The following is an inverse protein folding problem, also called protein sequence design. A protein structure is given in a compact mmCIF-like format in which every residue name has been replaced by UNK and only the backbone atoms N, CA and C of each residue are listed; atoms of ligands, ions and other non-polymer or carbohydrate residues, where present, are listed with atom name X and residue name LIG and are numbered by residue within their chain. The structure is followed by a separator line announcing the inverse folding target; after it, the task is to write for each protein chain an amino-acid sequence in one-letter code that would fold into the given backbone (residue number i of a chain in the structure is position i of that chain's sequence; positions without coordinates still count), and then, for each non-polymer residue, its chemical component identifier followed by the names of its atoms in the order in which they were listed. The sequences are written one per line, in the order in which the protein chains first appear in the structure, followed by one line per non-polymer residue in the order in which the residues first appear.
data_IF_330773581742
#
_entry.id   IF_330773581742
#
_cell.length_a   1.000
_cell.length_b   1.000
_cell.length_c   1.000
_cell.angle_alpha   90.00
_cell.angle_beta   90.00
_cell.angle_gamma   90.00
#
_symmetry.space_group_name_H-M   'P 1'
#
loop_
_entity.id
_entity.type
_entity.pdbx_description
1 polymer ?
#
# COMPACT_ATOMS: atom_id res chain seq x y z
N UNK A 1 14.05 0.85 16.66
CA UNK A 1 12.91 -0.16 15.54
C UNK A 1 13.41 -1.89 15.95
N UNK A 2 13.88 -1.88 17.04
CA UNK A 2 13.82 -3.62 17.65
C UNK A 2 12.83 -4.16 18.17
N UNK A 3 12.14 -3.01 18.85
CA UNK A 3 10.50 -3.83 18.58
C UNK A 3 9.97 -4.65 17.91
N UNK A 4 10.55 -4.73 16.99
CA UNK A 4 9.86 -5.58 15.33
C UNK A 4 10.46 -6.54 15.15
N UNK A 5 11.66 -6.68 15.52
CA UNK A 5 12.54 -7.89 15.46
C UNK A 5 11.73 -9.27 15.56
N UNK A 6 11.35 -9.32 16.81
CA UNK A 6 10.65 -10.88 17.39
C UNK A 6 9.77 -11.47 16.09
N UNK A 7 9.03 -10.87 15.71
CA UNK A 7 7.58 -10.46 14.58
C UNK A 7 8.34 -10.83 13.00
N UNK A 8 9.62 -10.56 12.77
CA UNK A 8 10.18 -10.17 11.72
C UNK A 8 11.59 -11.32 11.24
N UNK A 9 11.97 -11.78 12.34
CA UNK A 9 13.45 -12.73 12.36
C UNK A 9 12.96 -13.81 11.50
N UNK A 10 13.59 -14.24 10.44
CA UNK A 10 13.47 -15.48 9.37
C UNK A 10 11.69 -15.67 8.64
N UNK A 11 11.72 -14.33 8.51
CA UNK A 11 10.39 -13.86 7.75
C UNK A 11 11.18 -13.07 6.41
N UNK A 12 10.19 -14.23 5.21
CA UNK A 12 10.59 -13.52 3.51
C UNK A 12 9.45 -12.48 3.33
N UNK A 13 10.53 -11.53 2.53
CA UNK A 13 9.21 -10.16 2.32
C UNK A 13 9.84 -10.10 0.60
N UNK A 14 8.91 -9.62 -0.08
CA UNK A 14 9.15 -9.41 -1.40
C UNK A 14 8.28 -7.91 -1.22
N UNK A 15 10.05 -7.05 -2.04
CA UNK A 15 9.45 -4.91 -2.37
C UNK A 15 10.20 -4.30 -3.38
N UNK A 16 8.72 -4.24 -3.80
CA UNK A 16 9.09 -3.78 -5.55
C UNK A 16 9.25 -2.25 -4.92
N UNK A 17 9.96 -1.65 -6.39
CA UNK A 17 10.19 0.06 -6.11
C UNK A 17 11.34 -0.62 -4.87
N UNK A 18 12.90 -1.38 -4.78
CA UNK A 18 13.61 -1.39 -3.92
C UNK A 18 14.80 -0.88 -4.13
N UNK A 19 15.19 -0.18 -5.21
CA UNK A 19 16.31 0.27 -6.02
C UNK A 19 16.21 1.29 -4.95
N UNK A 20 15.72 2.25 -4.52
CA UNK A 20 15.65 3.64 -4.24
C UNK A 20 13.97 4.00 -3.17
N UNK A 21 14.48 4.95 -2.31
CA UNK A 21 13.39 6.04 -2.23
C UNK A 21 13.37 4.89 -0.61
N UNK A 22 11.54 5.07 -0.40
CA UNK A 22 10.86 4.36 0.59
C UNK A 22 11.11 2.14 0.40
N UNK A 23 11.05 2.32 -0.65
CA UNK A 23 11.92 0.52 -0.72
C UNK A 23 13.12 0.36 -0.55
N UNK A 24 13.66 0.96 -0.61
CA UNK A 24 15.50 0.93 0.00
C UNK A 24 15.38 1.40 0.95
N UNK A 25 15.00 1.89 2.03
CA UNK A 25 14.93 2.27 2.87
C UNK A 25 14.37 0.80 3.69
N UNK A 26 13.02 0.40 3.44
CA UNK A 26 12.27 -0.58 3.98
C UNK A 26 13.38 -1.57 3.93
N UNK A 27 13.70 -2.15 2.82
CA UNK A 27 14.66 -3.41 2.70
C UNK A 27 15.89 -3.67 3.96
N UNK A 28 16.24 -2.40 3.66
CA UNK A 28 17.99 -2.12 4.72
C UNK A 28 17.11 -2.59 6.09
N UNK A 29 16.21 -1.69 6.63
CA UNK A 29 15.40 -2.39 8.02
C UNK A 29 14.95 -3.25 8.13
N UNK A 30 14.16 -3.96 6.90
CA UNK A 30 13.48 -5.51 7.01
C UNK A 30 15.34 -6.25 7.39
N UNK A 31 16.28 -6.08 6.57
CA UNK A 31 17.11 -7.14 6.49
C UNK A 31 17.97 -6.98 7.63
N UNK A 32 18.08 -5.52 8.61
CA UNK A 32 18.09 -4.94 9.84
C UNK A 32 17.59 -5.63 10.71
N UNK A 33 16.36 -6.09 11.01
CA UNK A 33 15.59 -6.97 11.46
C UNK A 33 15.45 -8.79 11.53
N UNK A 34 16.27 -8.75 11.04
CA UNK A 34 16.71 -10.51 10.29
C UNK A 34 15.51 -11.47 9.41
N UNK A 35 14.84 -10.08 8.66
CA UNK A 35 14.10 -11.10 7.63
C UNK A 35 15.11 -10.86 6.07
N UNK A 36 14.54 -11.97 5.49
CA UNK A 36 15.00 -12.09 4.33
C UNK A 36 14.04 -11.06 3.31
N UNK A 37 15.19 -10.56 2.09
CA UNK A 37 13.97 -9.63 1.45
C UNK A 37 14.75 -9.81 -0.17
N UNK A 38 13.61 -10.10 -0.87
CA UNK A 38 13.73 -10.07 -2.68
C UNK A 38 12.99 -8.69 -2.98
N UNK A 39 14.19 -8.49 -3.43
CA UNK A 39 14.37 -6.75 -4.13
C UNK A 39 14.13 -6.56 -5.31
N UNK A 40 12.86 -6.15 -5.92
CA UNK A 40 12.41 -6.30 -6.92
C UNK A 40 12.76 -4.74 -7.43
N UNK A 41 12.53 -3.99 -8.47
CA UNK A 41 12.83 -3.11 -9.34
C UNK A 41 13.09 -2.97 -11.25
N UNK A 42 12.48 -1.97 -11.62
CA UNK A 42 12.80 -1.89 -13.25
C UNK A 42 14.55 -1.15 -13.42
N UNK A 43 14.77 -0.44 -12.03
CA UNK A 43 16.52 0.13 -12.15
C UNK A 43 17.26 -1.27 -11.80
N UNK A 44 17.80 -1.54 -12.53
CA UNK A 44 19.31 -2.28 -12.63
C UNK A 44 20.38 -2.04 -11.21
N UNK A 45 20.38 -0.72 -10.92
CA UNK A 45 20.69 -0.58 -9.47
C UNK A 45 20.38 -1.58 -8.06
N UNK A 46 19.51 -2.20 -8.35
CA UNK A 46 18.40 -2.93 -7.05
C UNK A 46 19.14 -4.50 -6.97
N UNK A 47 20.07 -4.91 -8.28
CA UNK A 47 20.93 -5.78 -7.91
C UNK A 47 22.32 -5.40 -7.02
N UNK A 48 22.65 -4.30 -6.87
CA UNK A 48 24.23 -3.81 -6.43
C UNK A 48 23.40 -3.68 -4.82
N UNK A 49 22.27 -3.08 -4.67
CA UNK A 49 21.53 -2.92 -3.22
C UNK A 49 21.40 -4.39 -2.81
N UNK A 50 21.23 -5.16 -3.64
CA UNK A 50 21.02 -6.51 -2.82
C UNK A 50 22.17 -6.74 -2.13
N UNK A 51 23.53 -6.97 -3.40
CA UNK A 51 24.69 -7.60 -2.80
C UNK A 51 25.17 -6.62 -1.72
N UNK A 52 24.91 -5.38 -1.42
CA UNK A 52 25.53 -4.56 -0.23
C UNK A 52 24.96 -5.17 0.72
N UNK A 53 23.52 -5.44 0.84
CA UNK A 53 22.83 -6.07 1.99
C UNK A 53 23.36 -7.39 2.34
N UNK A 54 23.46 -8.19 1.26
CA UNK A 54 24.14 -9.65 1.87
C UNK A 54 26.02 -9.50 2.20
N UNK A 55 26.71 -8.34 1.76
CA UNK A 55 28.21 -7.76 2.28
C UNK A 55 27.86 -7.87 4.05
N UNK A 56 26.43 -7.16 4.43
CA UNK A 56 27.06 -6.91 6.10
C UNK A 56 25.76 -8.37 6.45
N UNK A 57 25.25 -8.81 5.67
CA UNK A 57 24.18 -10.33 6.54
C UNK A 57 24.20 -10.96 4.92
N UNK A 58 24.92 -11.89 5.03
CA UNK A 58 25.14 -13.28 3.61
C UNK A 58 23.59 -13.77 4.03
N UNK A 59 23.00 -14.41 2.66
CA UNK A 59 22.17 -14.88 2.18
C UNK A 59 20.14 -14.22 2.67
N UNK A 60 20.60 -12.52 2.94
CA UNK A 60 19.61 -11.61 4.03
C UNK A 60 18.97 -11.45 2.18
N UNK A 61 19.33 -10.62 1.16
CA UNK A 61 18.76 -10.60 -0.01
C UNK A 61 18.97 -11.62 -1.35
N UNK A 62 17.85 -10.99 -1.93
CA UNK A 62 17.54 -11.63 -3.52
C UNK A 62 17.49 -10.05 -4.49
N UNK A 63 17.70 -10.01 -5.22
CA UNK A 63 16.77 -9.33 -6.53
C UNK A 63 16.52 -10.07 -7.75
N UNK A 64 15.23 -8.94 -8.01
CA UNK A 64 15.31 -9.59 -9.37
C UNK A 64 14.39 -8.08 -10.32
N UNK A 65 14.78 -8.10 -11.65
CA UNK A 65 14.66 -7.15 -12.11
C UNK A 65 12.94 -7.71 -12.56
N UNK A 66 12.23 -6.21 -12.43
CA UNK A 66 10.84 -6.38 -12.52
C UNK A 66 10.36 -5.24 -13.22
N UNK A 67 9.80 -5.20 -14.38
CA UNK A 67 9.09 -3.74 -15.07
C UNK A 67 7.23 -4.32 -14.62
N UNK A 68 6.90 -3.16 -13.76
CA UNK A 68 5.58 -3.70 -13.40
C UNK A 68 4.39 -3.78 -14.58
N UNK A 69 4.91 -2.80 -15.54
CA UNK A 69 3.98 -3.30 -16.59
C UNK A 69 3.44 -4.60 -17.22
N UNK A 70 4.81 -5.45 -17.37
CA UNK A 70 4.57 -6.62 -17.62
C UNK A 70 3.77 -7.92 -16.15
N UNK A 71 2.52 -7.90 -16.51
CA UNK A 71 2.10 -8.84 -15.08
C UNK A 71 2.13 -9.82 -15.03
N UNK A 72 3.07 -10.50 -16.41
CA UNK A 72 3.85 -12.59 -16.35
C UNK A 72 5.11 -12.09 -15.37
N UNK A 73 5.74 -10.94 -15.26
CA UNK A 73 6.69 -10.88 -14.41
C UNK A 73 6.23 -10.67 -12.89
N UNK A 74 5.28 -10.24 -12.71
CA UNK A 74 4.78 -10.13 -10.93
C UNK A 74 4.74 -11.98 -10.77
N UNK A 75 4.06 -12.51 -11.93
CA UNK A 75 4.38 -14.01 -11.07
C UNK A 75 5.40 -14.62 -11.03
N UNK A 76 6.17 -14.31 -11.59
CA UNK A 76 8.06 -14.99 -12.25
C UNK A 76 8.41 -14.57 -10.52
N UNK A 77 8.13 -12.91 -10.51
CA UNK A 77 8.91 -12.67 -9.08
C UNK A 77 8.61 -13.21 -7.36
N UNK A 78 7.24 -13.89 -7.74
CA UNK A 78 6.91 -14.73 -6.95
C UNK A 78 7.62 -15.96 -7.17
N UNK A 79 7.56 -16.98 -7.84
CA UNK A 79 8.37 -17.94 -8.18
C UNK A 79 9.54 -17.61 -7.77
N UNK A 80 10.49 -16.84 -7.79
CA UNK A 80 11.88 -16.70 -7.61
C UNK A 80 12.01 -16.67 -6.15
N UNK A 81 10.79 -15.65 -5.71
CA UNK A 81 10.95 -15.42 -4.37
C UNK A 81 10.66 -16.54 -3.35
N UNK A 82 10.42 -17.52 -3.43
CA UNK A 82 9.99 -19.27 -3.39
C UNK A 82 10.79 -19.81 -3.83
N UNK A 83 11.42 -20.14 -4.89
CA UNK A 83 12.46 -20.65 -5.14
C UNK A 83 13.87 -20.31 -4.07
N UNK A 84 13.95 -19.25 -4.08
CA UNK A 84 15.62 -18.67 -3.45
C UNK A 84 15.12 -18.93 -1.94
N UNK A 85 13.97 -18.36 -1.59
CA UNK A 85 14.16 -18.49 0.05
C UNK A 85 13.28 -19.59 0.47
N UNK A 86 12.31 -20.31 0.25
CA UNK A 86 11.05 -21.31 0.44
C UNK A 86 9.83 -21.06 0.34
N UNK A 87 9.84 -19.76 1.02
CA UNK A 87 8.67 -19.10 1.12
C UNK A 87 8.22 -17.95 0.88
N UNK A 88 6.97 -17.14 1.45
CA UNK A 88 6.94 -15.96 1.60
C UNK A 88 5.82 -15.71 2.32
N UNK A 89 5.92 -14.59 3.51
CA UNK A 89 5.41 -14.55 4.22
C UNK A 89 4.91 -12.58 3.98
N UNK A 90 5.43 -11.33 3.58
CA UNK A 90 5.33 -10.63 3.35
C UNK A 90 5.36 -10.20 1.72
N UNK A 91 4.34 -9.07 1.55
CA UNK A 91 4.54 -8.43 0.01
C UNK A 91 4.40 -6.79 0.08
N UNK A 92 5.15 -6.38 -0.19
CA UNK A 92 5.17 -4.44 -0.04
C UNK A 92 5.14 -4.41 -1.57
N UNK A 93 3.83 -3.77 -2.27
CA UNK A 93 3.68 -3.20 -3.03
C UNK A 93 4.35 -1.86 -3.02
N UNK A 94 5.60 -1.43 -3.11
CA UNK A 94 5.55 -0.20 -2.80
C UNK A 94 6.09 0.82 -4.45
N UNK A 95 6.52 0.32 -5.29
CA UNK A 95 6.62 1.04 -6.59
C UNK A 95 5.70 1.65 -6.99
N UNK A 96 5.84 3.02 -7.64
CA UNK A 96 4.54 3.70 -8.20
C UNK A 96 6.17 4.79 -8.75
N UNK A 97 4.49 5.72 -9.51
CA UNK A 97 5.23 6.43 -10.36
C UNK A 97 3.97 8.27 -10.53
N UNK A 98 4.86 9.24 -10.76
CA UNK A 98 4.15 10.44 -10.69
C UNK A 98 4.30 11.10 -12.02
N UNK A 99 2.82 11.87 -12.76
CA UNK A 99 3.61 12.62 -13.48
C UNK A 99 3.43 13.85 -13.20
N UNK A 100 4.49 14.50 -14.74
CA UNK A 100 4.95 15.50 -14.79
C UNK A 100 4.40 16.72 -14.70
N UNK A 101 2.98 16.40 -15.63
CA UNK A 101 2.37 17.38 -15.87
C UNK A 101 0.75 16.70 -15.77
N UNK A 102 -0.34 18.06 -15.89
CA UNK A 102 -1.51 17.43 -15.74
C UNK A 102 -2.19 16.77 -16.83
N UNK A 103 -2.85 15.54 -15.84
CA UNK A 103 -3.64 14.66 -17.12
C UNK A 103 -4.59 15.77 -18.68
N UNK A 104 -4.81 16.35 -18.11
CA UNK A 104 -5.73 17.72 -19.74
C UNK A 104 -4.76 18.31 -20.43
N UNK A 105 -3.75 18.40 -19.79
CA UNK A 105 -2.22 19.10 -20.80
C UNK A 105 -1.61 17.65 -21.10
N UNK A 106 -1.67 16.76 -21.16
CA UNK A 106 -1.00 15.49 -21.44
C UNK A 106 -1.26 14.96 -22.68
N UNK A 107 -0.25 15.33 -23.92
CA UNK A 107 -0.61 14.85 -25.12
C UNK A 107 -0.44 13.45 -25.38
N UNK A 108 0.27 12.32 -24.56
CA UNK A 108 0.41 11.48 -24.39
C UNK A 108 -0.88 10.44 -23.74
N UNK A 109 -1.68 9.67 -24.29
CA UNK A 109 -1.99 8.18 -23.85
C UNK A 109 -1.49 7.67 -22.89
N UNK A 110 0.06 6.85 -23.56
CA UNK A 110 0.86 5.93 -22.86
C UNK A 110 0.79 6.52 -21.34
N UNK A 111 1.27 7.23 -20.87
CA UNK A 111 1.75 7.75 -19.78
C UNK A 111 0.56 7.65 -19.25
N UNK A 112 -0.58 8.13 -19.05
CA UNK A 112 -1.66 7.70 -18.26
C UNK A 112 -2.12 5.80 -18.10
N UNK A 113 -1.72 5.02 -19.12
CA UNK A 113 -1.89 3.68 -19.09
C UNK A 113 -0.85 3.02 -18.00
N UNK A 114 0.31 3.66 -18.13
CA UNK A 114 1.73 3.20 -17.20
C UNK A 114 1.15 3.78 -16.19
N UNK A 115 0.68 4.83 -15.50
CA UNK A 115 0.64 5.05 -14.17
C UNK A 115 -0.52 4.03 -13.51
N UNK A 116 -1.70 3.83 -14.20
CA UNK A 116 -2.45 3.13 -14.09
C UNK A 116 -2.04 1.68 -13.86
N UNK A 117 -0.95 0.97 -14.68
CA UNK A 117 -0.83 -0.18 -14.63
C UNK A 117 0.33 -0.03 -13.21
N UNK A 118 1.19 0.26 -13.15
CA UNK A 118 2.46 0.54 -12.02
C UNK A 118 1.74 1.13 -10.66
N UNK A 119 0.79 1.94 -10.62
CA UNK A 119 0.46 2.44 -9.15
C UNK A 119 -1.22 1.38 -8.85
N UNK A 120 -1.70 0.92 -9.70
CA UNK A 120 -2.87 -0.09 -9.65
C UNK A 120 -2.76 -1.24 -10.25
N UNK A 121 -2.98 -2.02 -11.26
CA UNK A 121 -2.86 -2.75 -11.87
C UNK A 121 -1.98 -3.87 -11.41
N UNK A 122 -0.43 -3.52 -10.97
CA UNK A 122 0.52 -4.48 -10.32
C UNK A 122 0.29 -4.54 -9.14
N UNK A 123 0.08 -3.44 -8.22
CA UNK A 123 -0.05 -3.79 -6.83
C UNK A 123 -1.41 -5.05 -6.61
N UNK A 124 -2.52 -4.71 -7.33
CA UNK A 124 -3.65 -5.63 -7.16
C UNK A 124 -3.12 -6.26 -7.79
N UNK A 125 -2.94 -7.31 -8.96
CA UNK A 125 -2.22 -8.36 -9.43
C UNK A 125 -1.08 -9.09 -8.45
N UNK A 126 -0.38 -8.28 -7.74
CA UNK A 126 0.84 -8.86 -6.85
C UNK A 126 -0.06 -9.68 -5.54
N UNK A 127 -0.91 -8.76 -5.26
CA UNK A 127 -1.95 -9.07 -4.07
C UNK A 127 -2.87 -10.18 -4.30
N UNK A 128 -3.61 -10.37 -5.59
CA UNK A 128 -4.14 -11.62 -5.89
C UNK A 128 -2.96 -12.71 -6.01
N UNK A 129 -1.70 -12.74 -6.53
CA UNK A 129 -1.35 -13.89 -6.43
C UNK A 129 -0.54 -14.18 -4.96
N UNK A 130 -0.17 -13.19 -4.20
CA UNK A 130 -0.08 -13.61 -2.71
C UNK A 130 -1.11 -14.49 -2.21
N UNK A 131 -2.51 -13.54 -1.91
CA UNK A 131 -3.43 -14.47 -1.42
C UNK A 131 -4.07 -15.84 -2.07
N UNK A 132 -3.55 -16.22 -3.69
CA UNK A 132 -3.88 -17.53 -4.20
C UNK A 132 -2.33 -18.06 -2.98
N UNK A 133 -1.24 -17.62 -3.38
CA UNK A 133 -0.28 -18.09 -2.78
C UNK A 133 -0.31 -18.58 -1.00
N UNK A 134 -0.83 -17.48 -0.03
CA UNK A 134 -1.11 -17.95 1.29
C UNK A 134 -2.35 -19.02 1.80
N UNK A 135 -3.32 -19.02 0.63
CA UNK A 135 -4.31 -19.76 0.82
C UNK A 135 -3.79 -21.33 0.33
N UNK A 136 -3.19 -21.54 -0.81
CA UNK A 136 -2.68 -23.02 -1.07
C UNK A 136 -1.73 -23.65 -0.12
N UNK A 137 -1.11 -22.83 0.30
CA UNK A 137 -0.11 -22.97 1.33
C UNK A 137 0.00 -23.50 2.85
N UNK A 138 -1.46 -23.03 2.84
CA UNK A 138 -2.15 -22.85 4.32
C UNK A 138 -1.06 -21.95 5.27
N UNK A 139 -1.05 -21.08 4.82
CA UNK A 139 0.41 -20.08 5.24
C UNK A 139 -0.21 -19.18 6.07
N UNK A 140 -0.22 -18.39 7.03
CA UNK A 140 -0.78 -16.66 7.26
C UNK A 140 0.11 -15.86 6.46
N UNK A 141 -0.37 -14.42 5.82
CA UNK A 141 0.53 -13.55 5.20
C UNK A 141 0.27 -11.97 5.24
N UNK A 142 0.94 -11.23 4.98
CA UNK A 142 0.48 -9.47 5.01
C UNK A 142 1.50 -8.75 3.83
N UNK A 143 0.14 -8.01 3.02
CA UNK A 143 0.18 -7.59 1.70
C UNK A 143 0.54 -5.44 2.71
N UNK A 144 1.14 -5.46 2.01
CA UNK A 144 0.97 -3.62 2.31
C UNK A 144 1.27 -3.42 0.66
N UNK A 145 0.21 -2.08 0.65
CA UNK A 145 0.13 -1.16 -0.27
C UNK A 145 0.68 0.17 -0.11
N UNK A 146 1.57 0.73 -0.81
CA UNK A 146 2.16 2.20 -0.33
C UNK A 146 1.32 2.90 -1.27
N UNK A 147 0.06 3.61 -0.53
CA UNK A 147 -0.85 4.29 -1.33
C UNK A 147 -0.11 6.34 -1.07
N UNK A 148 -0.81 6.83 -1.05
CA UNK A 148 -0.45 8.37 -0.65
C UNK A 148 -1.80 9.36 -0.05
N UNK A 149 -1.25 10.25 0.52
CA UNK A 149 -2.32 11.26 1.28
C UNK A 149 -3.04 12.14 -0.28
N UNK A 150 -2.71 11.97 -1.44
CA UNK A 150 -2.96 12.47 -2.77
C UNK A 150 -4.05 11.62 -3.07
N UNK A 151 -4.46 9.97 -2.69
CA UNK A 151 -5.47 9.02 -3.04
C UNK A 151 -6.54 9.61 -1.74
N UNK A 152 -6.43 10.48 -0.58
CA UNK A 152 -7.50 11.05 0.53
C UNK A 152 -7.45 12.09 0.40
N UNK A 153 -6.43 13.12 -0.05
CA UNK A 153 -7.27 14.71 -0.11
C UNK A 153 -6.46 14.66 -1.96
N UNK A 154 -7.83 15.45 -2.37
CA UNK A 154 -7.57 15.82 -3.55
C UNK A 154 -6.19 16.89 -4.01
N UNK A 155 -5.51 16.50 -4.49
CA UNK A 155 -3.96 17.35 -4.84
C UNK A 155 -4.15 18.27 -6.53
N UNK A 156 -4.20 18.96 -6.28
CA UNK A 156 -4.40 19.79 -7.98
C UNK A 156 -3.38 19.26 -8.39
N UNK A 157 -3.38 18.96 -9.68
CA UNK A 157 -2.38 18.75 -10.95
C UNK A 157 -1.57 17.27 -10.85
N UNK A 158 -2.23 16.45 -10.03
CA UNK A 158 -2.33 15.18 -9.64
C UNK A 158 -3.22 13.86 -10.32
N UNK A 159 -4.22 14.20 -10.79
CA UNK A 159 -5.52 13.53 -11.66
C UNK A 159 -5.23 12.17 -11.36
N UNK A 160 -4.13 11.59 -12.22
CA UNK A 160 -3.99 9.98 -12.72
C UNK A 160 -3.17 9.70 -11.47
N UNK A 161 -2.17 10.25 -11.05
CA UNK A 161 -1.55 9.64 -9.66
C UNK A 161 -2.60 9.67 -8.57
N UNK A 162 -3.40 10.77 -8.26
CA UNK A 162 -4.18 10.82 -6.76
C UNK A 162 -5.41 9.95 -7.04
N UNK A 163 -5.94 9.75 -8.73
CA UNK A 163 -6.84 8.57 -8.80
C UNK A 163 -6.18 7.38 -7.97
N UNK A 164 -5.13 6.94 -8.98
CA UNK A 164 -4.90 5.38 -8.76
C UNK A 164 -4.17 4.89 -7.62
N UNK A 165 -4.20 6.49 -6.26
CA UNK A 165 -3.68 5.83 -5.05
C UNK A 165 -5.02 6.11 -4.34
N UNK A 166 -6.04 6.82 -4.81
CA UNK A 166 -7.11 6.78 -4.15
C UNK A 166 -7.83 5.00 -4.33
N UNK A 167 -8.05 4.73 -5.58
CA UNK A 167 -8.33 3.21 -6.21
C UNK A 167 -7.83 2.17 -5.57
N UNK A 168 -6.01 2.23 -5.23
CA UNK A 168 -5.24 1.85 -4.54
C UNK A 168 -5.76 1.24 -2.79
N UNK A 169 -6.40 2.91 -2.49
CA UNK A 169 -6.73 2.85 -0.96
C UNK A 169 -8.05 1.68 -0.38
N UNK A 170 -9.30 1.64 -2.01
CA UNK A 170 -10.39 1.87 -2.07
C UNK A 170 -10.03 -0.11 -1.91
N UNK A 171 -8.76 -0.53 -2.88
CA UNK A 171 -8.70 -2.05 -3.53
C UNK A 171 -8.22 -2.92 -2.00
N UNK A 172 -7.62 -1.67 -1.26
CA UNK A 172 -6.80 -2.40 -0.01
C UNK A 172 -8.08 -3.13 1.00
N UNK A 173 -9.11 -1.83 1.24
CA UNK A 173 -10.48 -1.52 2.12
C UNK A 173 -11.06 -3.02 1.77
N UNK A 174 -11.80 -3.56 0.74
CA UNK A 174 -12.03 -4.15 -0.18
C UNK A 174 -11.68 -5.70 0.25
N UNK A 175 -10.06 -5.83 0.56
CA UNK A 175 -9.33 -6.91 0.76
C UNK A 175 -9.73 -7.68 2.53
N UNK A 176 -10.31 -6.75 3.39
CA UNK A 176 -10.14 -6.86 4.53
C UNK A 176 -11.20 -8.22 4.52
N UNK A 177 -11.89 -8.88 3.97
CA UNK A 177 -12.37 -9.76 4.62
C UNK A 177 -11.73 -11.19 4.57
N UNK A 178 -10.40 -11.03 4.16
CA UNK A 178 -9.50 -12.12 3.62
C UNK A 178 -8.82 -12.60 5.35
N UNK A 179 -8.79 -11.39 6.03
CA UNK A 179 -8.22 -11.83 7.25
C UNK A 179 -9.29 -13.16 8.19
N UNK A 180 -8.17 -13.67 8.96
CA UNK A 180 -7.20 -13.30 9.71
C UNK A 180 -5.87 -14.13 8.75
N UNK A 181 -6.33 -14.80 7.70
CA UNK A 181 -5.61 -15.52 6.77
C UNK A 181 -4.56 -14.31 6.25
N UNK A 182 -4.83 -13.83 5.54
CA UNK A 182 -4.02 -12.51 4.97
C UNK A 182 -4.57 -11.16 5.40
N UNK A 183 -4.00 -10.42 5.96
CA UNK A 183 -4.34 -9.09 6.14
C UNK A 183 -3.09 -8.43 4.74
N UNK A 184 -4.41 -7.23 4.42
CA UNK A 184 -3.92 -6.54 3.23
C UNK A 184 -4.32 -5.15 3.84
N UNK A 185 -2.78 -4.13 4.01
CA UNK A 185 -2.77 -2.76 4.44
C UNK A 185 -2.21 -1.98 3.26
N UNK A 186 -3.14 -0.51 4.06
CA UNK A 186 -1.93 0.38 2.64
C UNK A 186 -1.74 1.56 3.91
N UNK A 187 -0.31 2.22 3.81
CA UNK A 187 0.42 3.18 4.30
C UNK A 187 0.81 4.29 3.31
N UNK A 188 -0.09 5.72 3.39
CA UNK A 188 -0.75 6.73 2.77
C UNK A 188 0.64 8.00 3.27
N UNK A 189 2.08 7.90 2.67
CA UNK A 189 2.93 9.35 3.36
C UNK A 189 2.42 10.27 2.83
N UNK A 190 2.74 11.65 3.78
CA UNK A 190 2.69 12.78 2.53
C UNK A 190 4.09 13.01 1.93
N UNK A 191 4.47 13.95 1.65
CA UNK A 191 6.02 14.07 1.06
C UNK A 191 6.90 13.42 1.82
N UNK A 192 7.82 12.71 1.43
CA UNK A 192 9.24 11.77 2.16
C UNK A 192 10.04 12.03 0.78
N UNK A 193 11.39 12.74 1.40
CA UNK A 193 12.35 12.78 0.99
C UNK A 193 12.79 11.57 -0.15
N UNK A 194 12.61 11.75 -1.51
CA UNK A 194 12.80 10.37 -2.53
C UNK A 194 12.98 10.87 -3.92
N UNK A 195 13.55 10.36 -4.65
CA UNK A 195 14.06 10.62 -5.56
C UNK A 195 12.59 10.57 -6.67
N UNK A 196 11.54 10.16 -6.46
CA UNK A 196 10.02 10.06 -6.85
C UNK A 196 9.08 11.97 -6.75
N UNK A 197 9.53 12.48 -5.46
CA UNK A 197 9.55 13.95 -5.62
C UNK A 197 10.35 14.57 -5.58
N UNK A 198 12.11 14.13 -5.44
CA UNK A 198 12.61 15.81 -5.66
C UNK A 198 13.17 15.60 -7.44
N UNK A 199 12.70 14.57 -7.66
CA UNK A 199 12.73 15.23 -9.46
C UNK A 199 11.77 14.95 -10.11
N UNK A 200 10.42 15.46 -9.31
CA UNK A 200 8.72 15.25 -10.39
C UNK A 200 8.82 17.26 -9.88
N UNK A 201 9.13 17.87 -10.78
CA UNK A 201 8.70 19.24 -10.94
C UNK A 201 7.33 19.54 -10.30
N UNK A 202 6.22 19.33 -10.56
CA UNK A 202 4.92 19.50 -10.27
C UNK A 202 4.96 19.03 -8.23
N UNK A 203 5.81 17.68 -8.01
CA UNK A 203 5.32 17.34 -6.69
C UNK A 203 6.30 18.71 -6.11
N UNK A 204 7.48 18.78 -6.38
CA UNK A 204 8.60 19.60 -5.37
C UNK A 204 8.07 20.93 -5.39
N UNK A 205 7.22 21.41 -6.35
CA UNK A 205 7.00 22.71 -6.18
C UNK A 205 5.67 23.17 -5.75
N UNK A 206 4.77 21.75 -5.12
CA UNK A 206 3.56 22.21 -4.78
C UNK A 206 3.54 22.49 -3.57
N UNK A 207 2.73 23.91 -3.28
CA UNK A 207 2.78 24.47 -2.54
C UNK A 207 3.03 23.98 -0.80
N UNK A 208 2.23 22.66 -0.62
CA UNK A 208 2.39 22.03 0.30
C UNK A 208 3.69 21.68 1.00
N UNK A 209 4.87 21.49 -0.11
CA UNK A 209 6.06 21.28 0.21
C UNK A 209 6.99 21.69 0.64
N UNK A 210 7.08 23.06 0.68
CA UNK A 210 7.77 24.32 1.36
C UNK A 210 7.22 24.33 2.22
N UNK A 211 5.63 24.53 2.63
CA UNK A 211 5.17 24.53 4.17
C UNK A 211 5.26 23.58 5.11
N UNK A 212 5.26 22.20 4.63
CA UNK A 212 5.40 21.01 5.58
C UNK A 212 6.37 20.37 5.63
N UNK A 213 7.98 20.52 4.43
CA UNK A 213 8.39 20.41 4.61
C UNK A 213 9.11 18.39 4.08
N UNK A 214 9.77 18.00 3.81
CA UNK A 214 9.88 16.52 3.17
C UNK A 214 10.51 15.81 4.60
N UNK A 215 9.43 14.67 4.38
CA UNK A 215 9.60 13.74 6.13
C UNK A 215 10.71 12.48 5.37
N UNK A 216 11.12 12.16 6.75
CA UNK A 216 12.55 10.33 6.00
C UNK A 216 12.05 9.83 5.56
N UNK A 217 12.22 9.01 4.95
CA UNK A 217 11.51 7.43 3.97
C UNK A 217 11.71 6.82 5.52
N UNK A 218 12.60 6.65 6.16
CA UNK A 218 12.36 5.57 7.76
C UNK A 218 10.94 6.30 8.27
N UNK A 219 10.18 6.90 8.41
CA UNK A 219 9.01 7.33 9.27
C UNK A 219 8.37 6.67 8.06
N UNK A 220 8.01 6.78 7.29
CA UNK A 220 7.21 6.02 6.51
C UNK A 220 7.77 4.22 6.94
N UNK A 221 8.60 4.21 6.70
CA UNK A 221 8.95 2.25 7.19
C UNK A 221 8.71 2.13 8.29
N UNK A 222 8.62 2.90 9.61
CA UNK A 222 8.15 2.51 11.05
C UNK A 222 6.25 2.37 10.96
N UNK A 223 5.80 2.92 9.56
CA UNK A 223 4.16 2.68 9.72
C UNK A 223 4.24 1.70 9.08
N UNK A 224 4.87 0.84 8.18
CA UNK A 224 4.90 -0.03 7.35
C UNK A 224 5.19 -1.46 8.35
N UNK A 225 6.13 -1.17 9.11
CA UNK A 225 6.37 -2.43 9.69
C UNK A 225 5.17 -3.02 11.29
N UNK A 226 4.99 -1.31 11.40
CA UNK A 226 3.39 -1.48 12.18
C UNK A 226 2.47 -1.86 11.68
N UNK A 227 2.10 -2.09 10.33
CA UNK A 227 1.00 -2.38 9.30
C UNK A 227 1.98 -4.04 9.37
N UNK A 228 2.28 -4.09 9.46
CA UNK A 228 3.35 -5.75 8.80
C UNK A 228 3.19 -6.92 10.69
N UNK A 229 3.55 -6.18 11.66
CA UNK A 229 3.69 -6.93 12.76
C UNK A 229 2.03 -6.93 13.74
N UNK A 230 1.42 -5.55 13.40
CA UNK A 230 0.35 -5.60 14.21
C UNK A 230 -0.79 -6.16 13.79
N UNK A 231 -1.11 -7.33 14.30
CA UNK A 231 -2.39 -8.06 13.87
C UNK A 231 -4.01 -7.33 14.49
N UNK A 232 -4.19 -6.28 14.88
CA UNK A 232 -4.85 -5.30 15.15
C UNK A 232 -5.41 -4.42 13.65
N UNK A 233 -4.61 -4.19 12.79
CA UNK A 233 -4.45 -3.74 11.59
C UNK A 233 -5.03 -4.35 10.34
N UNK A 234 -6.16 -4.38 10.13
CA UNK A 234 -6.86 -5.32 8.91
C UNK A 234 -7.73 -4.00 7.93
N UNK A 235 -6.84 -4.16 6.92
CA UNK A 235 -7.75 -3.58 5.38
C UNK A 235 -8.26 -1.88 5.59
N UNK A 236 -6.76 -1.83 6.87
CA UNK A 236 -6.66 -0.03 7.33
C UNK A 236 -5.77 0.65 6.72
N UNK A 237 -5.90 2.15 6.55
CA UNK A 237 -4.57 3.13 5.79
C UNK A 237 -4.43 3.79 6.90
N UNK A 238 -3.14 3.52 6.84
CA UNK A 238 -2.07 4.53 8.27
C UNK A 238 -1.81 5.40 6.98
N UNK A 239 -2.47 7.19 7.49
CA UNK A 239 -1.81 8.04 7.31
C UNK A 239 -0.35 8.32 8.26
N UNK A 240 0.66 9.06 7.45
CA UNK A 240 1.85 9.32 8.03
C UNK A 240 2.38 10.41 7.60
N UNK A 241 1.96 11.57 8.24
CA UNK A 241 2.44 13.09 8.46
C UNK A 241 3.49 13.41 9.33
N UNK A 242 3.83 14.34 9.25
CA UNK A 242 4.90 15.16 9.52
C UNK A 242 4.64 15.78 11.33
N UNK A 243 3.68 14.80 11.92
CA UNK A 243 3.66 15.11 13.52
C UNK A 243 4.22 13.92 13.90
N UNK A 244 4.22 13.33 15.22
CA UNK A 244 4.58 12.11 16.14
C UNK A 244 4.04 10.65 16.07
N UNK A 245 2.71 10.46 15.19
CA UNK A 245 2.01 9.84 15.32
C UNK A 245 1.31 9.32 13.92
N UNK A 246 1.79 8.00 13.33
CA UNK A 246 0.84 7.98 12.27
C UNK A 246 -0.84 7.73 12.41
N UNK A 247 -1.89 8.84 11.48
CA UNK A 247 -2.96 8.38 11.96
C UNK A 247 -3.41 7.38 11.65
N UNK A 248 -4.40 6.11 12.07
CA UNK A 248 -5.17 5.41 11.50
C UNK A 248 -6.48 6.22 10.88
N UNK A 249 -6.83 6.11 9.35
CA UNK A 249 -7.61 6.72 8.69
C UNK A 249 -8.92 5.63 8.57
N UNK A 250 -9.79 5.68 9.31
CA UNK A 250 -10.85 4.70 9.14
C UNK A 250 -12.10 5.36 8.20
N UNK A 251 -12.58 4.50 7.17
CA UNK A 251 -13.26 4.88 6.70
C UNK A 251 -14.48 5.72 7.23
N UNK A 252 -15.05 6.23 8.83
CA UNK A 252 -16.14 6.76 9.28
C UNK A 252 -15.04 7.92 9.37
N UNK A 253 -13.88 7.86 9.90
CA UNK A 253 -13.25 9.50 9.82
C UNK A 253 -13.50 10.49 8.30
N UNK A 254 -13.14 9.85 7.49
CA UNK A 254 -13.54 10.49 6.28
C UNK A 254 -14.95 10.70 5.67
N UNK A 255 -15.80 9.69 5.88
CA UNK A 255 -17.18 10.37 5.98
C UNK A 255 -17.99 11.32 6.97
N UNK A 256 -17.22 11.20 8.11
CA UNK A 256 -17.85 12.28 9.28
C UNK A 256 -16.71 13.31 8.91
N UNK A 257 -15.17 13.65 8.49
CA UNK A 257 -14.95 15.01 8.04
C UNK A 257 -15.78 15.43 6.70
N UNK A 258 -16.77 14.82 5.42
CA UNK A 258 -16.76 15.00 5.06
C UNK A 258 -18.51 15.59 5.47
N UNK A 259 -18.81 14.42 5.28
CA UNK A 259 -20.20 14.73 5.91
C UNK A 259 -20.70 15.84 7.20
N UNK A 260 -19.82 16.12 7.78
CA UNK A 260 -19.80 17.00 8.99
C UNK A 260 -19.39 18.60 8.31
N UNK A 261 -18.83 18.78 7.70
CA UNK A 261 -17.91 19.90 6.85
C UNK A 261 -19.17 20.09 5.74
N UNK A 262 -19.99 19.18 4.92
CA UNK A 262 -21.27 19.69 4.38
C UNK A 262 -22.58 19.55 4.87
N UNK A 263 -22.74 19.35 6.00
CA UNK A 263 -23.86 19.55 7.03
C UNK A 263 -23.33 21.09 7.42
N UNK A 264 -22.24 21.43 7.96
CA UNK A 264 -21.79 22.67 8.35
C UNK A 264 -22.18 23.80 7.57
N UNK A 265 -22.20 23.07 5.91
CA UNK A 265 -22.11 24.42 5.49
C UNK A 265 -23.54 24.41 4.68
N UNK A 266 -24.47 23.54 5.19
CA UNK A 266 -25.74 23.64 4.66
C UNK A 266 -25.94 23.03 3.22
N UNK A 267 -25.21 22.63 2.49
CA UNK A 267 -24.94 22.34 0.89
C UNK A 267 -25.54 20.62 0.48
N UNK A 268 -25.46 19.45 2.14
CA UNK A 268 -25.87 18.68 1.46
C UNK A 268 -27.61 18.48 2.02
N UNK A 269 -28.91 18.70 1.70
CA UNK A 269 -30.21 18.34 2.15
C UNK A 269 -30.88 17.08 1.99
N UNK A 270 -29.93 16.58 0.80
CA UNK A 270 -30.79 15.85 0.54
C UNK A 270 -30.41 14.20 0.31
N UNK A 271 -29.22 13.73 1.53
CA UNK A 271 -28.63 12.75 1.57
C UNK A 271 -28.51 11.99 3.12
N UNK A 272 -28.41 13.24 4.16
CA UNK A 272 -28.48 12.84 5.21
C UNK A 272 -29.79 11.95 5.94
N UNK A 273 -31.02 12.16 5.82
CA UNK A 273 -31.69 11.67 6.16
C UNK A 273 -31.97 10.03 5.84
N UNK A 274 -31.85 9.84 4.24
CA UNK A 274 -32.32 8.49 4.02
C UNK A 274 -30.60 7.57 4.52
N UNK A 275 -29.51 7.98 4.11
CA UNK A 275 -28.47 7.40 4.79
C UNK A 275 -28.33 6.92 5.52
N UNK A 276 -28.77 8.06 6.75
CA UNK A 276 -28.39 7.81 8.26
C UNK A 276 -29.56 6.41 8.87
N UNK A 277 -30.76 7.11 8.08
CA UNK A 277 -32.09 5.82 8.55
C UNK A 277 -31.61 4.43 7.69
N UNK A 278 -30.79 4.24 6.93
CA UNK A 278 -30.62 3.16 6.77
C UNK A 278 -29.52 2.15 7.25
N UNK A 279 -28.17 2.95 7.41
CA UNK A 279 -27.05 2.60 8.49
C UNK A 279 -27.75 2.25 10.01
N UNK A 280 -28.89 3.62 10.41
CA UNK A 280 -29.45 3.35 11.77
C UNK A 280 -29.94 1.23 11.82
N UNK A 281 -30.85 1.49 10.61
CA UNK A 281 -31.34 0.38 10.24
C UNK A 281 -30.26 -1.34 10.19
N UNK A 282 -29.01 -1.26 9.67
CA UNK A 282 -28.36 -1.75 9.40
C UNK A 282 -27.74 -2.16 10.69
N UNK A 283 -27.28 -1.15 11.51
CA UNK A 283 -26.50 -1.08 13.00
C UNK A 283 -27.31 -1.91 13.97
N UNK A 284 -28.85 -1.30 13.44
CA UNK A 284 -30.00 -2.39 14.93
C UNK A 284 -30.56 -3.43 14.61
N UNK A 285 -29.62 -4.09 13.83
CA UNK A 285 -30.33 -5.19 13.08
C UNK A 285 -31.85 -5.41 12.33
N UNK A 286 -32.33 -4.37 11.83
CA UNK A 286 -33.62 -4.47 11.35
C UNK A 286 -33.42 -4.60 9.63
N UNK A 287 -32.45 -4.92 9.05
CA UNK A 287 -32.06 -5.01 8.00
C UNK A 287 -30.67 -6.19 7.64
N UNK A 288 -31.18 -7.00 8.36
CA UNK A 288 -30.49 -8.37 7.37
C UNK A 288 -29.34 -8.33 6.73
N UNK A 289 -28.29 -8.25 6.89
CA UNK A 289 -27.24 -8.32 5.25
C UNK A 289 -26.64 -10.01 5.74
N UNK A 290 -27.50 -10.94 4.74
CA UNK A 290 -26.70 -11.99 4.51
C UNK A 290 -26.42 -13.47 5.97
N UNK A 291 -27.91 -13.44 6.14
CA UNK A 291 -27.70 -14.95 6.74
C UNK A 291 -27.72 -15.73 5.69
N UNK A 292 -26.12 -16.43 5.98
CA UNK A 292 -25.85 -17.77 5.28
C UNK A 292 -27.33 -18.86 5.70
N UNK A 293 -27.79 -19.43 4.56
CA UNK A 293 -28.86 -20.37 4.92
C UNK A 293 -27.86 -21.60 5.17
N UNK A 294 -28.36 -22.21 6.12
CA UNK A 294 -27.46 -23.50 6.60
C UNK A 294 -27.97 -24.56 5.78
N UNK A 295 -27.37 -25.20 5.08
CA UNK A 295 -27.76 -26.46 4.38
C UNK A 295 -29.03 -27.37 4.71
N UNK A 296 -30.67 -27.24 4.86
CA UNK A 296 -31.65 -28.09 5.30
C UNK A 296 -30.92 -29.78 5.18
N UNK A 297 -30.53 -30.43 6.32
CA UNK A 297 -30.45 -31.50 6.56
C UNK A 297 -31.81 -32.37 6.48
N UNK A 298 -32.42 -32.98 5.66
CA UNK A 298 -33.19 -34.08 5.80
C UNK A 298 -32.54 -35.49 6.47
N UNK A 299 -33.00 -36.12 7.15
CA UNK A 299 -33.06 -37.10 7.11
C UNK A 299 -32.63 -38.44 6.02
#
# INVERSE_FOLDING_TARGET
MDEYRSKLQGKVAIVTGAASGIGKALSEHLVGLGAKVLLADINPSVELHAEALNREQPGSAGWFACDLCKLELVQQLFDHAVAHFGHVDIVVNNAGIANDRSLFSQPDHLELEQIVHINLLAPMEATRIAVRYFKASGRKGVVINTASVGGLLPLSVMESYGTTKAALIFFTRACRGLAPQVRVNAVAPYFASTPLVERNRIISEYPLVPAMGLMSPTKVVRAMLKAMCDESVVGDTLMVSMGSRPAKVTFYDELAVSVTSYIAKGTVRVYASAFSAFFARVLDGTIGLLRRRAPSGSS
#
